data_IF_642883938476
#
_entry.id   IF_642883938476
#
_cell.length_a   1.000
_cell.length_b   1.000
_cell.length_c   1.000
_cell.angle_alpha   90.00
_cell.angle_beta   90.00
_cell.angle_gamma   90.00
#
_symmetry.space_group_name_H-M   'P 1'
#
loop_
_entity.id
_entity.type
_entity.pdbx_description
1 polymer ?
#
# COMPACT_ATOMS: atom_id res chain seq x y z
N UNK A 1 9.11 -16.55 -17.99
CA UNK A 1 10.01 -16.36 -17.27
C UNK A 1 9.16 -15.19 -16.57
N UNK A 2 9.59 -15.03 -15.10
CA UNK A 2 9.21 -13.65 -14.74
C UNK A 2 8.73 -12.54 -15.37
N UNK A 3 9.93 -12.18 -16.07
CA UNK A 3 9.73 -10.97 -17.20
C UNK A 3 8.45 -11.02 -18.25
N UNK A 4 8.22 -12.16 -18.75
CA UNK A 4 7.07 -12.29 -19.51
C UNK A 4 5.94 -12.08 -18.66
N UNK A 5 5.66 -13.08 -17.23
CA UNK A 5 4.75 -12.81 -16.85
C UNK A 5 4.35 -11.39 -16.05
N UNK A 6 5.31 -10.60 -15.92
CA UNK A 6 4.88 -9.32 -15.19
C UNK A 6 4.40 -8.01 -17.11
N UNK A 7 5.45 -8.72 -17.51
CA UNK A 7 4.50 -8.04 -19.21
C UNK A 7 3.34 -8.25 -19.28
N UNK A 8 2.71 -9.94 -19.31
CA UNK A 8 1.41 -10.36 -19.90
C UNK A 8 0.29 -9.61 -18.80
N UNK A 9 0.97 -9.47 -17.00
CA UNK A 9 -0.29 -8.92 -16.03
C UNK A 9 0.00 -7.02 -16.56
N UNK A 10 0.81 -6.77 -17.11
CA UNK A 10 0.50 -5.50 -17.14
C UNK A 10 0.05 -5.27 -18.61
N UNK A 11 0.32 -6.39 -19.62
CA UNK A 11 -0.84 -6.16 -20.61
C UNK A 11 -2.41 -6.89 -20.39
N UNK A 12 -2.43 -7.61 -19.70
CA UNK A 12 -3.74 -8.25 -19.94
C UNK A 12 -5.15 -7.72 -19.21
N UNK A 13 -4.90 -6.73 -18.17
CA UNK A 13 -5.58 -5.72 -18.01
C UNK A 13 -5.53 -3.90 -18.24
N UNK A 14 -4.86 -4.46 -19.21
CA UNK A 14 -5.07 -3.04 -20.24
C UNK A 14 -6.10 -2.30 -21.12
N UNK A 15 -6.99 -3.69 -21.12
CA UNK A 15 -7.89 -3.57 -22.04
C UNK A 15 -8.71 -2.42 -22.15
N UNK A 16 -9.27 -1.85 -20.68
CA UNK A 16 -9.68 -0.22 -20.35
C UNK A 16 -8.38 0.46 -20.95
N UNK A 17 -9.03 0.92 -22.27
CA UNK A 17 -8.67 2.32 -22.91
C UNK A 17 -8.05 3.28 -22.57
N UNK A 18 -6.97 3.63 -21.89
CA UNK A 18 -6.06 4.79 -21.12
C UNK A 18 -4.79 4.01 -21.28
N UNK A 19 -3.70 4.85 -22.24
CA UNK A 19 -2.78 4.48 -22.35
C UNK A 19 -1.79 4.97 -20.83
N UNK A 20 -0.99 3.74 -20.88
CA UNK A 20 0.20 3.85 -19.64
C UNK A 20 0.76 4.96 -19.78
N UNK A 21 0.78 6.20 -19.40
CA UNK A 21 1.89 7.46 -19.57
C UNK A 21 3.17 6.60 -20.02
N UNK A 22 3.69 7.61 -20.99
CA UNK A 22 5.27 7.38 -21.54
C UNK A 22 5.96 6.93 -20.22
N UNK A 23 5.85 8.52 -19.33
CA UNK A 23 6.91 7.83 -18.03
C UNK A 23 6.79 6.57 -17.71
N UNK A 24 5.65 6.33 -17.32
CA UNK A 24 5.54 5.13 -16.35
C UNK A 24 5.94 3.98 -17.42
N UNK A 25 5.54 3.71 -18.62
CA UNK A 25 6.13 2.73 -19.66
C UNK A 25 8.15 2.78 -19.64
N UNK A 26 8.26 4.07 -19.80
CA UNK A 26 9.93 3.84 -19.76
C UNK A 26 10.43 3.60 -18.29
N UNK A 27 9.71 4.17 -17.61
CA UNK A 27 10.20 3.84 -16.21
C UNK A 27 10.36 1.94 -15.28
N UNK A 28 9.30 1.27 -16.46
CA UNK A 28 9.38 0.13 -16.19
C UNK A 28 10.28 -1.09 -16.98
N UNK A 29 10.36 0.08 -18.38
CA UNK A 29 11.45 -1.07 -19.19
C UNK A 29 12.70 -0.25 -18.29
N UNK A 30 13.03 0.90 -18.01
CA UNK A 30 14.21 0.98 -17.07
C UNK A 30 14.38 0.07 -16.13
N UNK A 31 13.51 -0.40 -15.18
CA UNK A 31 13.66 -1.21 -14.31
C UNK A 31 14.03 -2.15 -14.67
N UNK A 32 12.97 -3.10 -15.74
CA UNK A 32 13.43 -4.77 -16.39
C UNK A 32 15.21 -4.53 -17.06
N UNK A 33 15.57 -3.36 -17.79
CA UNK A 33 16.73 -3.54 -18.59
C UNK A 33 18.03 -3.90 -17.69
N UNK A 34 17.28 -3.26 -16.13
CA UNK A 34 18.87 -3.33 -14.92
C UNK A 34 19.38 -1.54 -15.69
N UNK A 35 18.71 -0.44 -15.91
CA UNK A 35 19.59 0.59 -16.43
C UNK A 35 19.60 1.44 -14.70
N UNK A 36 20.13 2.18 -14.67
CA UNK A 36 20.23 2.73 -13.10
C UNK A 36 19.08 3.86 -13.59
N UNK A 37 18.74 4.32 -12.32
CA UNK A 37 17.82 4.21 -12.20
C UNK A 37 17.38 5.73 -11.34
N UNK A 38 17.24 6.47 -11.74
CA UNK A 38 17.00 7.94 -10.70
C UNK A 38 16.18 7.74 -9.47
N UNK A 39 16.42 7.68 -8.71
CA UNK A 39 15.20 7.76 -6.95
C UNK A 39 13.84 8.56 -7.30
N UNK A 40 14.63 9.97 -7.52
CA UNK A 40 13.76 10.88 -8.18
C UNK A 40 12.64 10.26 -9.09
N UNK A 41 12.73 10.02 -10.31
CA UNK A 41 12.32 9.81 -11.44
C UNK A 41 11.19 8.63 -10.89
N UNK A 42 11.47 7.42 -10.08
CA UNK A 42 10.74 6.23 -9.72
C UNK A 42 9.97 7.19 -8.91
N UNK A 43 10.17 8.02 -7.88
CA UNK A 43 8.88 8.76 -7.23
C UNK A 43 7.53 9.88 -8.11
N UNK A 44 8.49 10.37 -8.98
CA UNK A 44 7.74 11.17 -10.36
C UNK A 44 6.94 10.30 -10.55
N UNK A 45 7.06 9.00 -11.08
CA UNK A 45 6.48 8.12 -11.77
C UNK A 45 5.60 7.56 -11.23
N UNK A 46 5.40 7.63 -9.99
CA UNK A 46 4.63 6.65 -8.66
C UNK A 46 3.32 8.18 -8.48
N UNK A 47 4.07 9.39 -7.85
CA UNK A 47 3.12 10.19 -8.13
C UNK A 47 1.92 10.49 -9.42
N UNK A 48 2.47 10.73 -10.49
CA UNK A 48 2.01 10.51 -11.52
C UNK A 48 0.90 9.32 -12.07
N UNK A 49 1.53 8.04 -11.67
CA UNK A 49 0.80 7.05 -12.00
C UNK A 49 -0.99 7.07 -10.76
N UNK A 50 -0.61 7.66 -9.82
CA UNK A 50 -1.53 8.72 -8.65
C UNK A 50 -2.66 9.39 -9.47
N UNK A 51 -2.01 10.11 -9.90
CA UNK A 51 -2.94 11.45 -10.51
C UNK A 51 -4.15 10.74 -11.31
N UNK A 52 -3.69 9.71 -12.22
CA UNK A 52 -4.28 8.93 -13.64
C UNK A 52 -5.62 8.53 -12.65
N UNK A 53 -5.88 7.95 -11.25
CA UNK A 53 -6.38 7.38 -11.09
C UNK A 53 -8.30 7.41 -11.35
N UNK A 54 -8.90 6.51 -11.75
CA UNK A 54 -10.35 6.54 -11.59
C UNK A 54 -10.59 6.48 -9.91
N UNK A 55 -11.72 6.57 -9.28
CA UNK A 55 -11.85 6.55 -7.82
C UNK A 55 -12.52 5.21 -7.76
N UNK A 56 -11.74 4.46 -6.51
CA UNK A 56 -12.13 3.80 -6.28
C UNK A 56 -11.12 1.92 -6.80
N UNK A 57 -10.61 2.21 -7.72
CA UNK A 57 -9.90 1.14 -8.73
C UNK A 57 -8.53 1.06 -7.61
N UNK A 58 -8.18 -0.40 -6.92
CA UNK A 58 -6.84 -0.32 -7.54
C UNK A 58 -5.80 -0.41 -8.39
N UNK A 59 -4.60 0.43 -7.65
CA UNK A 59 -3.66 0.99 -9.04
C UNK A 59 -2.74 -0.47 -9.40
N UNK A 60 -2.97 -1.33 -10.36
CA UNK A 60 -2.39 -2.37 -10.32
C UNK A 60 -0.91 -1.96 -11.00
N UNK A 61 -1.11 -1.10 -11.64
CA UNK A 61 0.12 -0.26 -12.49
C UNK A 61 1.47 0.41 -11.78
N UNK A 62 0.75 0.63 -10.45
CA UNK A 62 1.64 1.53 -9.08
C UNK A 62 2.36 0.27 -8.89
N UNK A 63 1.47 -0.93 -8.42
CA UNK A 63 1.71 -2.24 -8.01
C UNK A 63 2.63 -2.77 -8.65
N UNK A 64 2.52 -3.08 -9.87
CA UNK A 64 3.80 -3.81 -10.91
C UNK A 64 4.98 -3.34 -11.08
N UNK A 65 4.49 -1.48 -10.92
CA UNK A 65 6.35 -0.92 -11.20
C UNK A 65 6.97 -1.18 -10.01
N UNK A 66 5.99 -1.14 -8.51
CA UNK A 66 6.72 -1.37 -7.41
C UNK A 66 7.57 -2.50 -6.94
N UNK A 67 6.41 -3.55 -6.96
CA UNK A 67 7.23 -5.57 -7.35
C UNK A 67 8.24 -5.37 -8.61
N UNK A 68 8.30 -5.04 -9.69
CA UNK A 68 9.48 -5.08 -10.30
C UNK A 68 10.87 -3.86 -10.37
N UNK A 69 10.67 -3.14 -9.48
CA UNK A 69 11.84 -2.38 -8.75
C UNK A 69 12.14 -3.13 -7.85
N UNK A 70 11.38 -3.91 -6.17
CA UNK A 70 11.68 -4.83 -5.24
C UNK A 70 12.51 -5.99 -5.85
N UNK A 71 12.17 -6.46 -6.96
CA UNK A 71 12.15 -7.66 -7.71
C UNK A 71 13.58 -7.99 -8.33
N UNK A 72 13.99 -6.81 -9.12
CA UNK A 72 15.35 -6.11 -9.43
C UNK A 72 16.28 -5.71 -8.87
N UNK A 73 16.06 -5.05 -7.95
CA UNK A 73 17.12 -4.53 -6.42
C UNK A 73 17.39 -4.76 -5.60
N UNK A 74 16.26 -5.67 -5.04
CA UNK A 74 16.32 -6.22 -3.58
C UNK A 74 16.42 -8.03 -3.64
N UNK A 75 17.15 -8.24 -4.63
CA UNK A 75 17.44 -9.68 -4.69
C UNK A 75 15.70 -10.22 -4.03
N UNK A 76 14.71 -10.04 -4.08
CA UNK A 76 13.20 -10.57 -3.79
C UNK A 76 13.35 -11.92 -4.24
N UNK A 77 13.53 -13.25 -3.62
CA UNK A 77 13.46 -14.20 -4.18
C UNK A 77 12.15 -15.02 -4.53
N UNK A 78 11.71 -15.40 -5.56
CA UNK A 78 10.49 -15.76 -6.28
C UNK A 78 9.54 -16.59 -5.25
N UNK A 79 10.25 -17.52 -4.62
CA UNK A 79 9.71 -18.70 -3.47
C UNK A 79 8.51 -18.37 -2.27
N UNK A 80 8.69 -16.70 -2.10
CA UNK A 80 7.76 -16.39 -1.03
C UNK A 80 6.42 -15.78 -1.48
N UNK A 81 5.42 -16.06 -1.17
CA UNK A 81 4.10 -15.75 -1.43
C UNK A 81 3.51 -14.34 -1.10
N UNK A 82 4.05 -13.29 -2.41
CA UNK A 82 4.30 -11.88 -2.32
C UNK A 82 2.99 -11.85 -3.44
N UNK A 83 2.08 -12.40 -3.60
CA UNK A 83 0.60 -12.63 -4.83
C UNK A 83 -0.51 -11.95 -3.51
N UNK A 84 -0.39 -12.42 -2.28
CA UNK A 84 -1.39 -11.87 -1.15
C UNK A 84 -0.51 -11.73 -0.07
N UNK A 85 -1.74 -11.52 1.03
CA UNK A 85 -1.11 -10.64 2.37
C UNK A 85 -0.12 -11.64 3.36
N UNK A 86 0.92 -11.37 3.35
CA UNK A 86 1.26 -12.17 4.42
C UNK A 86 1.45 -11.52 5.31
N UNK A 87 0.24 -12.18 6.70
CA UNK A 87 -0.16 -11.94 7.88
C UNK A 87 1.65 -11.87 9.12
N UNK A 88 1.86 -13.15 8.76
CA UNK A 88 3.49 -13.26 9.09
C UNK A 88 4.72 -12.65 9.16
N UNK A 89 4.46 -11.48 8.35
CA UNK A 89 5.65 -10.79 7.91
C UNK A 89 6.13 -9.87 8.72
N UNK A 90 7.47 -9.61 9.69
CA UNK A 90 7.84 -8.67 10.55
C UNK A 90 8.74 -7.54 9.96
N UNK A 91 8.47 -7.54 8.33
CA UNK A 91 9.77 -5.88 7.69
C UNK A 91 8.47 -5.17 8.51
N UNK A 92 9.40 -4.49 8.85
CA UNK A 92 8.28 -3.01 9.53
C UNK A 92 8.04 -2.07 8.78
N UNK A 93 8.49 -2.17 7.40
CA UNK A 93 7.85 -0.93 6.21
C UNK A 93 6.72 -2.12 5.42
N UNK A 94 6.85 -3.34 5.55
CA UNK A 94 5.63 -4.08 5.06
C UNK A 94 4.51 -3.55 5.90
N UNK A 95 4.34 -4.18 7.56
CA UNK A 95 3.66 -4.17 9.00
C UNK A 95 3.35 -2.58 8.84
N UNK A 96 3.38 -1.54 8.68
CA UNK A 96 3.65 0.00 8.68
C UNK A 96 2.86 -0.31 7.49
N UNK A 97 2.98 -0.63 6.20
CA UNK A 97 1.93 -0.37 5.17
C UNK A 97 0.55 -1.21 5.44
N UNK A 98 0.38 -2.28 6.16
CA UNK A 98 -0.78 -2.72 6.56
C UNK A 98 -1.94 -1.97 7.61
N UNK A 99 -0.69 -1.51 8.46
CA UNK A 99 -0.97 -0.88 9.79
C UNK A 99 -1.94 0.88 8.65
N UNK A 100 -1.60 1.19 7.64
CA UNK A 100 -2.09 2.40 7.00
C UNK A 100 -3.35 1.95 6.32
N UNK A 101 -3.19 1.23 5.79
CA UNK A 101 -4.87 0.82 5.11
C UNK A 101 -5.62 0.26 6.27
N UNK A 102 -5.26 -0.26 7.50
CA UNK A 102 -6.62 -0.19 8.63
C UNK A 102 -7.06 0.60 8.73
N UNK A 103 -5.85 1.59 9.26
CA UNK A 103 -6.23 3.24 9.62
C UNK A 103 -7.37 3.79 8.35
N UNK A 104 -7.17 3.75 6.99
CA UNK A 104 -7.64 4.23 6.08
C UNK A 104 -9.16 3.37 6.05
N UNK A 105 -9.36 2.34 6.83
CA UNK A 105 -10.93 1.87 6.51
C UNK A 105 -11.12 2.03 7.64
N UNK A 106 -10.83 2.29 8.79
CA UNK A 106 -11.73 2.53 9.68
C UNK A 106 -12.27 3.54 9.50
N UNK A 107 -11.36 5.03 9.00
CA UNK A 107 -11.96 6.11 8.19
C UNK A 107 -13.20 6.40 7.70
N UNK A 108 -12.85 5.70 6.64
CA UNK A 108 -13.98 5.17 5.57
C UNK A 108 -15.17 4.77 5.93
N UNK A 109 -15.28 3.95 6.53
CA UNK A 109 -16.63 2.87 7.33
C UNK A 109 -17.13 3.72 8.03
N UNK A 110 -16.49 4.83 9.27
CA UNK A 110 -17.12 5.67 10.32
C UNK A 110 -17.63 6.60 9.22
N UNK A 111 -17.27 7.31 8.25
CA UNK A 111 -17.64 8.27 7.52
C UNK A 111 -17.45 7.93 5.96
N UNK A 112 -18.95 7.25 5.78
CA UNK A 112 -19.22 7.25 4.42
C UNK A 112 -19.35 8.49 3.54
N UNK A 113 -18.44 8.25 2.21
CA UNK A 113 -19.02 9.51 1.57
C UNK A 113 -17.44 10.72 1.67
N UNK A 114 -16.62 10.03 2.70
CA UNK A 114 -15.70 11.09 2.70
C UNK A 114 -14.57 11.67 1.27
N UNK A 115 -14.87 12.67 1.22
CA UNK A 115 -14.12 13.36 -0.02
C UNK A 115 -12.25 13.15 0.10
N UNK A 116 -11.81 13.52 1.33
CA UNK A 116 -10.42 13.78 1.51
C UNK A 116 -9.59 12.49 2.44
N UNK A 117 -9.40 11.30 1.76
CA UNK A 117 -9.16 10.32 2.56
C UNK A 117 -7.67 10.45 3.53
N UNK A 118 -7.69 9.43 4.37
CA UNK A 118 -6.01 9.58 5.39
C UNK A 118 -5.41 9.40 3.66
N UNK A 119 -5.41 8.36 2.71
CA UNK A 119 -4.28 8.51 1.80
C UNK A 119 -4.33 9.46 0.94
N UNK A 120 -5.01 10.47 0.64
CA UNK A 120 -4.90 11.29 -0.13
C UNK A 120 -4.05 12.53 0.83
N UNK A 121 -3.88 12.25 1.95
CA UNK A 121 -3.39 13.70 2.71
C UNK A 121 -1.94 13.00 3.03
N UNK A 122 -1.50 11.69 3.73
CA UNK A 122 -0.76 11.12 4.71
C UNK A 122 -0.10 9.83 3.65
N UNK A 123 -0.41 9.41 2.95
CA UNK A 123 0.00 8.05 2.02
C UNK A 123 2.01 8.53 1.75
N UNK A 124 2.22 9.73 1.40
CA UNK A 124 3.65 9.83 1.17
C UNK A 124 4.63 10.01 2.30
N UNK A 125 4.06 10.75 3.31
CA UNK A 125 4.35 11.33 4.30
C UNK A 125 4.40 9.88 5.41
N UNK A 126 3.55 9.39 5.66
CA UNK A 126 3.26 7.97 6.19
C UNK A 126 4.59 7.40 5.57
N UNK A 127 4.63 7.14 4.23
CA UNK A 127 5.85 5.95 4.03
C UNK A 127 7.17 6.77 3.81
N UNK A 128 7.15 8.12 3.81
CA UNK A 128 8.88 8.41 4.01
C UNK A 128 9.30 8.50 5.42
N UNK A 129 8.02 9.51 6.55
CA UNK A 129 8.59 9.69 7.86
C UNK A 129 7.33 9.04 8.91
N UNK A 130 7.79 7.74 9.26
CA UNK A 130 5.96 6.85 9.63
C UNK A 130 6.28 7.73 11.04
N UNK A 131 7.12 7.81 12.48
CA UNK A 131 7.56 8.39 13.27
C UNK A 131 6.49 9.65 13.73
N UNK A 132 6.52 10.31 12.42
CA UNK A 132 5.72 11.92 12.40
C UNK A 132 4.59 12.06 12.03
N UNK A 133 4.02 10.47 10.89
CA UNK A 133 2.75 10.34 10.91
C UNK A 133 1.88 9.69 11.63
N UNK A 134 2.20 8.37 12.01
CA UNK A 134 1.51 7.59 12.54
C UNK A 134 0.84 7.94 14.39
N UNK A 135 1.56 8.67 14.65
CA UNK A 135 0.88 9.39 16.20
C UNK A 135 -0.32 10.15 15.81
N UNK A 136 -0.52 11.01 15.01
CA UNK A 136 -1.66 11.67 14.29
C UNK A 136 -2.78 11.15 14.20
N UNK A 137 -2.66 9.92 13.20
CA UNK A 137 -3.16 8.95 12.61
C UNK A 137 -4.00 7.72 13.41
N UNK A 138 -3.06 7.55 14.41
CA UNK A 138 -3.84 6.81 15.58
C UNK A 138 -4.68 7.74 16.63
N UNK A 139 -4.47 8.72 16.39
CA UNK A 139 -5.15 9.56 17.70
C UNK A 139 -6.40 10.05 16.27
N UNK A 140 -6.65 9.85 15.53
CA UNK A 140 -7.52 10.13 14.44
C UNK A 140 -8.50 8.66 14.12
N UNK A 141 -8.06 7.62 14.39
CA UNK A 141 -8.61 6.52 15.02
C UNK A 141 -9.46 6.66 16.24
N UNK A 142 -9.17 6.85 16.77
CA UNK A 142 -9.61 6.62 18.10
C UNK A 142 -11.33 7.72 18.08
N UNK A 143 -11.13 8.82 17.63
CA UNK A 143 -12.49 9.26 16.86
C UNK A 143 -13.32 8.62 15.85
N UNK A 144 -12.64 7.89 14.96
CA UNK A 144 -13.62 6.81 14.10
C UNK A 144 -14.00 5.96 14.75
N UNK A 145 -13.33 5.10 15.78
CA UNK A 145 -13.93 3.67 16.48
C UNK A 145 -15.09 4.54 17.54
N UNK A 146 -14.80 5.97 17.68
CA UNK A 146 -15.83 5.91 18.94
C UNK A 146 -17.57 6.06 18.11
N UNK A 147 -17.12 6.82 16.89
CA UNK A 147 -18.27 6.44 15.92
C UNK A 147 -18.82 5.29 15.30
N UNK A 148 -17.69 4.06 14.95
CA UNK A 148 -18.34 3.22 14.50
C UNK A 148 -18.58 2.72 15.44
N UNK A 149 -18.65 2.65 17.24
CA UNK A 149 -19.39 1.61 18.04
C UNK A 149 -20.36 2.07 18.54
N UNK A 150 -20.88 3.04 17.57
CA UNK A 150 -22.27 3.66 18.10
C UNK A 150 -22.84 2.95 17.05
N UNK A 151 -22.81 2.63 15.33
CA UNK A 151 -23.64 2.62 14.63
C UNK A 151 -23.08 1.17 14.05
N UNK A 152 -22.00 0.69 14.32
CA UNK A 152 -21.68 -0.78 14.20
C UNK A 152 -20.27 -1.31 14.69
N UNK A 153 -21.00 -1.81 16.04
CA UNK A 153 -20.35 -2.44 16.87
C UNK A 153 -18.99 -3.42 16.60
N UNK A 154 -19.88 -4.43 15.43
CA UNK A 154 -18.93 -5.53 14.93
C UNK A 154 -17.70 -4.84 13.91
N UNK A 155 -17.99 -3.79 13.57
CA UNK A 155 -16.78 -3.22 12.77
C UNK A 155 -15.77 -2.56 13.32
N UNK A 156 -16.35 -2.05 14.76
CA UNK A 156 -15.33 -1.81 15.52
C UNK A 156 -14.60 -2.77 16.00
N UNK A 157 -15.63 -4.25 16.88
CA UNK A 157 -14.52 -5.08 17.31
C UNK A 157 -13.24 -5.66 16.26
N UNK A 158 -14.04 -5.73 14.91
CA UNK A 158 -12.84 -6.46 13.76
C UNK A 158 -11.98 -5.41 13.74
N UNK A 159 -11.62 -4.28 13.87
CA UNK A 159 -10.72 -3.48 13.82
C UNK A 159 -9.66 -3.09 14.86
N UNK A 160 -10.47 -3.41 16.30
CA UNK A 160 -9.48 -3.21 17.34
C UNK A 160 -8.53 -4.50 17.03
N UNK A 161 -9.44 -6.10 16.80
CA UNK A 161 -8.66 -6.54 16.75
C UNK A 161 -7.15 -7.13 16.03
N UNK A 162 -7.65 -6.23 14.73
CA UNK A 162 -6.91 -6.24 13.93
C UNK A 162 -5.46 -5.33 13.87
N UNK A 163 -6.04 -4.31 14.38
CA UNK A 163 -5.34 -2.93 14.97
C UNK A 163 -4.03 -3.74 15.79
N UNK A 164 -4.38 -4.20 16.88
CA UNK A 164 -3.65 -4.62 18.41
C UNK A 164 -2.77 -5.42 17.78
N UNK A 165 -3.63 -6.66 16.62
CA UNK A 165 -2.07 -7.42 16.05
C UNK A 165 -1.37 -6.65 15.28
N UNK A 166 -1.48 -5.79 14.30
CA UNK A 166 -0.22 -5.22 13.65
C UNK A 166 0.27 -4.48 14.69
N UNK A 167 -0.14 -3.68 16.18
CA UNK A 167 0.40 -2.84 16.80
C UNK A 167 1.54 -3.55 17.42
N UNK A 168 1.56 -5.03 17.54
CA UNK A 168 2.14 -5.87 18.40
C UNK A 168 3.18 -6.05 17.32
N UNK A 169 3.44 -6.31 16.11
CA UNK A 169 4.21 -6.66 14.97
C UNK A 169 5.49 -5.32 15.08
N UNK A 170 5.03 -3.64 15.57
CA UNK A 170 5.64 -2.95 15.51
C UNK A 170 6.63 -2.51 16.80
N UNK A 171 5.65 -2.71 17.89
CA UNK A 171 6.34 -2.34 19.08
C UNK A 171 7.36 -3.21 19.33
N UNK A 172 7.38 -4.87 18.92
CA UNK A 172 8.16 -5.29 19.23
C UNK A 172 9.73 -4.94 18.68
N UNK A 173 9.63 -4.31 17.66
CA UNK A 173 10.62 -3.76 16.83
C UNK A 173 10.70 -2.22 16.83
N UNK A 174 10.82 -1.91 18.47
CA UNK A 174 11.14 -0.07 18.99
C UNK A 174 10.33 0.42 18.22
N UNK A 175 9.05 0.69 17.80
CA UNK A 175 7.99 1.37 17.63
C UNK A 175 8.13 1.84 15.69
N UNK A 176 7.75 3.36 15.60
CA UNK A 176 7.78 3.76 14.23
C UNK A 176 9.25 4.16 14.14
N UNK A 177 10.02 3.69 13.46
CA UNK A 177 11.08 4.32 12.04
C UNK A 177 10.98 6.08 11.98
N UNK A 178 11.92 6.22 12.24
CA UNK A 178 12.29 7.67 11.86
C UNK A 178 11.95 8.35 10.20
N UNK A 179 12.70 7.57 9.53
CA UNK A 179 12.21 7.58 8.26
C UNK A 179 12.76 6.04 7.29
N UNK A 180 11.85 6.26 6.33
CA UNK A 180 12.08 4.42 5.77
C UNK A 180 12.92 4.99 4.30
N UNK A 181 13.82 3.71 3.62
CA UNK A 181 14.65 4.35 2.91
C UNK A 181 13.93 4.06 1.34
N UNK A 182 13.87 4.24 0.26
CA UNK A 182 13.33 4.04 -0.84
C UNK A 182 12.76 2.73 -0.84
N UNK A 183 13.73 1.44 -1.03
CA UNK A 183 13.58 -0.08 -0.67
C UNK A 183 12.22 -0.32 0.16
N UNK A 184 12.42 0.55 1.44
CA UNK A 184 11.28 -0.11 2.65
C UNK A 184 10.24 1.07 1.95
N UNK A 185 10.23 2.29 1.63
CA UNK A 185 8.85 2.81 1.08
C UNK A 185 8.10 1.75 0.36
N UNK A 186 8.62 1.24 -0.66
CA UNK A 186 8.38 0.26 -1.61
C UNK A 186 7.91 -0.90 -1.07
N UNK A 187 8.06 -1.65 0.16
CA UNK A 187 7.45 -2.91 0.83
C UNK A 187 6.40 -1.60 2.00
N UNK A 188 6.35 -0.80 2.00
CA UNK A 188 5.27 -0.21 2.72
C UNK A 188 3.93 -0.12 1.77
N UNK A 189 5.11 0.30 0.46
CA UNK A 189 3.76 0.81 -0.49
C UNK A 189 2.42 -0.89 -1.13
N UNK A 190 3.42 -1.95 -0.75
CA UNK A 190 3.19 -3.59 -1.35
C UNK A 190 2.03 -3.82 0.01
N UNK A 191 2.22 -3.71 1.61
CA UNK A 191 2.00 -4.11 2.37
C UNK A 191 0.47 -3.28 2.46
N UNK A 192 0.43 -2.21 2.25
CA UNK A 192 -0.89 -1.24 2.32
C UNK A 192 -2.03 -2.39 0.72
N UNK A 193 -1.60 -2.35 0.17
CA UNK A 193 -2.28 -2.93 -1.51
C UNK A 193 -2.31 -4.44 -0.97
N UNK A 194 -1.59 -5.17 -0.51
CA UNK A 194 -2.45 -6.25 0.41
C UNK A 194 -2.87 -6.44 1.03
N UNK A 195 -3.05 -5.71 2.34
CA UNK A 195 -4.21 -5.39 3.27
C UNK A 195 -4.97 -5.11 2.84
N UNK A 196 -5.63 -3.35 1.30
CA UNK A 196 -6.54 -3.05 0.93
C UNK A 196 -7.18 -4.35 0.31
N UNK A 197 -6.33 -5.30 -0.46
CA UNK A 197 -7.28 -6.63 -1.41
C UNK A 197 -7.61 -7.17 -0.67
N UNK A 198 -7.18 -7.57 0.71
CA UNK A 198 -7.91 -8.68 1.41
C UNK A 198 -9.09 -8.15 1.84
N UNK A 199 -9.37 -6.79 2.14
CA UNK A 199 -10.83 -6.12 2.58
C UNK A 199 -11.67 -6.26 1.26
N UNK A 200 -11.31 -6.43 0.56
CA UNK A 200 -12.23 -6.64 -1.03
C UNK A 200 -12.48 -8.26 -1.30
N UNK A 201 -11.74 -8.96 -1.40
CA UNK A 201 -12.17 -10.58 -0.76
C UNK A 201 -13.42 -10.66 -0.57
N UNK A 202 -13.01 -10.41 0.92
CA UNK A 202 -14.29 -11.11 2.21
C UNK A 202 -15.26 -9.83 1.52
N UNK A 203 -15.73 -9.35 0.43
CA UNK A 203 -17.06 -8.25 0.10
C UNK A 203 -17.87 -9.40 -0.70
N UNK A 204 -16.00 -9.77 -1.84
CA UNK A 204 -17.18 -10.63 -2.84
C UNK A 204 -17.61 -11.86 -2.65
N UNK A 205 -17.22 -12.98 -1.60
CA UNK A 205 -17.65 -14.14 -0.86
C UNK A 205 -19.27 -13.80 0.41
N UNK A 206 -19.67 -13.16 -0.17
CA UNK A 206 -20.59 -12.41 1.04
C UNK A 206 -22.20 -12.22 -0.05
#
# INVERSE_FOLDING_TARGET
GVRDMLFETVNKKSTDKKPISNMATMTFRAILSGDKYPARLYSDTLIRIRAEQDEGKLNWRRIAIIKTYLIRNCNWKEGENYMGLNEESNDISYVLGRLFSVLESIQADANPGIQATIRDRYFNSACGTPAAVFPILIKLKNSHMKKLGREKEGAKNYYEKLFTEIMWKIDAQEGFPKRLSLEEQGKFAIGYYHQTQKKYEKREEK
#
